data_IF_314882552460
#
_entry.id   IF_314882552460
#
_cell.length_a   1.000
_cell.length_b   1.000
_cell.length_c   1.000
_cell.angle_alpha   90.00
_cell.angle_beta   90.00
_cell.angle_gamma   90.00
#
_symmetry.space_group_name_H-M   'P 1'
#
loop_
_entity.id
_entity.type
_entity.pdbx_description
1 polymer ?
#
# COMPACT_ATOMS: atom_id res chain seq x y z
N UNK A 1 -1.87 22.89 55.37
CA UNK A 1 -0.89 22.14 54.85
C UNK A 1 -1.53 20.47 54.00
N UNK A 2 -1.69 21.05 52.73
CA UNK A 2 -2.16 19.97 51.55
C UNK A 2 -1.20 19.35 51.25
N UNK A 3 -1.23 17.99 51.88
CA UNK A 3 -0.05 16.67 52.20
C UNK A 3 0.27 16.33 50.71
N UNK A 4 1.66 16.44 50.31
CA UNK A 4 2.21 15.96 49.14
C UNK A 4 1.71 15.09 48.57
N UNK A 5 0.96 14.19 49.22
CA UNK A 5 0.37 12.42 49.04
C UNK A 5 -0.14 12.63 47.86
N UNK A 6 -1.43 13.74 47.70
CA UNK A 6 -2.44 13.79 47.00
C UNK A 6 -1.85 13.89 45.65
N UNK A 7 -1.20 15.02 45.02
CA UNK A 7 -0.82 15.03 43.97
C UNK A 7 0.09 13.92 42.83
N UNK A 8 0.45 13.11 43.74
CA UNK A 8 1.10 12.19 43.13
C UNK A 8 0.51 10.59 42.45
N UNK A 9 -1.06 10.44 43.43
CA UNK A 9 -1.73 9.66 43.01
C UNK A 9 -2.67 10.28 41.29
N UNK A 10 -3.06 11.80 41.32
CA UNK A 10 -4.11 12.32 40.37
C UNK A 10 -2.82 12.42 38.78
N UNK A 11 -1.48 12.59 39.19
CA UNK A 11 -0.21 12.46 38.06
C UNK A 11 -0.44 10.95 37.61
N UNK A 12 -0.43 10.13 38.45
CA UNK A 12 -0.59 8.85 37.79
C UNK A 12 -1.64 8.20 37.32
N UNK A 13 -3.10 8.34 37.58
CA UNK A 13 -4.13 8.09 36.92
C UNK A 13 -4.51 8.78 35.87
N UNK A 14 -3.66 10.29 35.59
CA UNK A 14 -3.50 11.05 34.25
C UNK A 14 -2.95 9.95 32.94
N UNK A 15 -1.79 10.14 33.71
CA UNK A 15 -0.76 8.58 32.18
C UNK A 15 -1.56 7.58 32.49
N UNK A 16 -1.85 6.59 33.16
CA UNK A 16 -3.04 5.70 32.86
C UNK A 16 -3.43 5.78 31.38
N UNK A 17 -4.43 7.01 32.00
CA UNK A 17 -5.72 7.06 30.92
C UNK A 17 -5.63 7.25 29.36
N UNK A 18 -4.18 8.24 29.51
CA UNK A 18 -3.51 8.58 28.12
C UNK A 18 -2.55 7.79 27.59
N UNK A 19 -1.95 6.84 28.13
CA UNK A 19 -1.59 5.15 28.16
C UNK A 19 -2.73 4.65 27.47
N UNK A 20 -3.76 4.10 27.82
CA UNK A 20 -4.68 3.49 27.65
C UNK A 20 -5.33 3.68 26.29
N UNK A 21 -5.79 5.14 26.35
CA UNK A 21 -6.62 5.83 24.94
C UNK A 21 -5.55 5.94 24.14
N UNK A 22 -4.23 6.23 24.36
CA UNK A 22 -3.16 5.69 23.07
C UNK A 22 -2.97 4.73 22.08
N UNK A 23 -2.92 3.75 22.86
CA UNK A 23 -2.83 1.98 22.83
C UNK A 23 -3.93 1.31 22.28
N UNK A 24 -5.42 1.80 22.35
CA UNK A 24 -6.63 1.97 21.42
C UNK A 24 -6.62 2.50 20.18
N UNK A 25 -5.95 3.39 19.99
CA UNK A 25 -5.55 3.98 18.68
C UNK A 25 -4.47 3.10 17.36
N UNK A 26 -4.09 2.53 18.02
CA UNK A 26 -2.74 1.36 17.57
C UNK A 26 -3.07 0.74 16.74
N UNK A 27 -4.64 0.22 17.06
CA UNK A 27 -5.37 -1.19 16.66
C UNK A 27 -6.61 -0.84 16.00
N UNK A 28 -7.02 0.53 15.16
CA UNK A 28 -8.12 0.65 14.41
C UNK A 28 -7.49 -0.04 13.11
N UNK A 29 -8.57 -1.21 13.01
CA UNK A 29 -8.18 -1.61 11.74
C UNK A 29 -9.40 -1.03 10.15
N UNK A 30 -8.02 0.07 9.85
CA UNK A 30 -8.27 0.27 8.39
C UNK A 30 -9.08 0.20 7.51
N UNK A 31 -10.86 -0.20 7.53
CA UNK A 31 -11.60 -0.70 6.35
C UNK A 31 -11.62 0.37 4.99
N UNK A 32 -11.54 -0.70 4.22
CA UNK A 32 -10.99 -0.11 2.84
C UNK A 32 -12.56 0.93 2.49
N UNK A 33 -12.54 1.58 2.03
CA UNK A 33 -13.90 2.14 1.12
C UNK A 33 -14.68 1.24 0.21
N UNK A 34 -16.32 1.65 0.57
CA UNK A 34 -17.27 0.19 -0.02
C UNK A 34 -16.32 -0.51 -1.60
N UNK A 35 -16.18 0.76 -2.10
CA UNK A 35 -16.10 1.27 -3.53
C UNK A 35 -14.63 0.61 -4.10
N UNK A 36 -13.79 0.26 -3.13
CA UNK A 36 -12.71 -0.57 -3.18
C UNK A 36 -12.07 -1.80 -2.38
N UNK A 37 -13.01 -2.27 -1.60
CA UNK A 37 -13.29 -3.69 -1.58
C UNK A 37 -13.20 -4.78 -2.10
N UNK A 38 -12.71 -5.75 -2.41
CA UNK A 38 -12.32 -6.43 -3.31
C UNK A 38 -11.53 -6.67 -4.51
N UNK A 39 -11.69 -7.64 -5.74
CA UNK A 39 -10.67 -7.58 -6.45
C UNK A 39 -11.54 -7.43 -7.67
N UNK A 40 -10.58 -6.91 -8.18
CA UNK A 40 -11.12 -5.95 -9.60
C UNK A 40 -10.23 -6.12 -10.71
N UNK A 41 -10.57 -5.61 -12.05
CA UNK A 41 -10.16 -6.63 -13.37
C UNK A 41 -10.35 -4.81 -13.91
N UNK A 42 -9.04 -4.51 -14.77
CA UNK A 42 -8.75 -3.47 -15.30
C UNK A 42 -8.31 -3.80 -17.25
N UNK A 43 -8.51 -3.67 -17.68
CA UNK A 43 -7.74 -3.88 -19.36
C UNK A 43 -7.43 -2.70 -20.34
N UNK A 44 -6.28 -1.97 -20.86
CA UNK A 44 -5.66 -1.38 -21.18
C UNK A 44 -4.13 -1.38 -21.80
N UNK A 45 -3.78 -0.53 -22.80
CA UNK A 45 -2.62 -0.21 -22.87
C UNK A 45 -1.67 0.47 -21.88
N UNK A 46 -0.43 0.00 -21.80
CA UNK A 46 0.24 0.11 -21.01
C UNK A 46 0.81 1.80 -21.50
N UNK A 47 0.75 2.67 -20.72
CA UNK A 47 1.56 4.24 -20.98
C UNK A 47 2.48 4.81 -20.21
N UNK A 48 2.77 4.15 -19.16
CA UNK A 48 3.78 4.17 -18.27
C UNK A 48 4.32 2.83 -17.28
N UNK A 49 5.82 2.49 -17.01
CA UNK A 49 6.45 1.95 -16.05
C UNK A 49 7.39 2.32 -15.08
N UNK A 50 6.96 1.80 -13.64
CA UNK A 50 8.35 2.49 -12.84
C UNK A 50 9.01 0.87 -12.96
N UNK A 51 10.24 0.82 -12.51
CA UNK A 51 10.75 0.32 -11.97
C UNK A 51 12.00 0.86 -11.01
N UNK A 52 11.49 0.26 -9.68
CA UNK A 52 12.52 0.38 -8.39
C UNK A 52 12.64 -0.51 -8.14
N UNK A 53 14.62 -0.74 -7.09
CA UNK A 53 15.11 -1.76 -6.33
C UNK A 53 14.22 -1.65 -5.03
N UNK A 54 13.48 -2.90 -4.63
CA UNK A 54 13.18 -2.23 -3.00
C UNK A 54 14.33 -2.68 -2.04
N UNK A 55 15.45 -3.13 -2.21
CA UNK A 55 16.80 -3.00 -1.47
C UNK A 55 18.02 -3.02 -2.61
N UNK A 56 19.19 -2.97 -2.07
CA UNK A 56 20.15 -2.95 -2.67
C UNK A 56 20.72 -4.23 -3.19
N UNK A 57 20.10 -5.77 -1.95
CA UNK A 57 20.59 -6.95 -2.43
C UNK A 57 19.29 -7.42 -2.74
N UNK A 58 18.26 -6.72 -3.03
CA UNK A 58 17.06 -7.61 -3.38
C UNK A 58 17.24 -8.70 -4.53
N UNK A 59 16.54 -9.54 -4.18
CA UNK A 59 16.21 -10.49 -5.33
C UNK A 59 15.00 -10.18 -6.09
N UNK A 60 14.34 -9.41 -5.62
CA UNK A 60 13.05 -8.55 -6.31
C UNK A 60 13.15 -7.24 -6.47
N UNK A 61 12.35 -6.57 -7.60
CA UNK A 61 12.14 -5.33 -7.63
C UNK A 61 10.70 -4.66 -7.71
N UNK A 62 10.17 -3.64 -7.11
CA UNK A 62 9.37 -2.96 -7.43
C UNK A 62 8.62 -2.48 -9.17
N UNK A 63 7.87 -3.27 -9.19
CA UNK A 63 6.82 -2.39 -10.89
C UNK A 63 5.62 -1.68 -10.68
N UNK A 64 5.67 -0.65 -11.13
CA UNK A 64 4.52 0.17 -10.81
C UNK A 64 4.01 0.58 -12.37
N UNK A 65 3.09 0.00 -12.93
CA UNK A 65 2.50 0.64 -14.52
C UNK A 65 0.87 1.47 -14.06
N UNK A 66 1.15 2.31 -15.38
CA UNK A 66 -0.17 3.29 -15.14
C UNK A 66 -0.28 2.43 -17.15
N UNK A 67 -1.89 2.67 -16.69
CA UNK A 67 -2.49 2.35 -18.10
C UNK A 67 -2.83 3.40 -18.63
N UNK A 68 -2.99 3.77 -20.28
CA UNK A 68 -3.49 5.24 -20.64
C UNK A 68 -4.92 5.14 -20.20
N UNK A 69 -5.07 6.43 -19.89
CA UNK A 69 -6.27 6.95 -19.34
C UNK A 69 -6.93 7.03 -17.95
N UNK A 70 -5.76 5.79 -17.56
CA UNK A 70 -5.68 5.61 -15.85
C UNK A 70 -4.97 6.59 -15.00
N UNK A 71 -5.73 7.25 -13.98
CA UNK A 71 -5.17 7.74 -13.10
C UNK A 71 -4.41 6.97 -11.80
N UNK A 72 -4.88 5.49 -11.78
CA UNK A 72 -4.79 4.69 -11.11
C UNK A 72 -2.74 4.25 -11.26
N UNK A 73 -2.02 3.90 -10.04
CA UNK A 73 -0.57 3.14 -10.68
C UNK A 73 -1.31 1.43 -9.77
N UNK A 74 -0.77 0.32 -10.71
CA UNK A 74 -1.11 -0.92 -10.20
C UNK A 74 0.41 -1.28 -10.00
N UNK A 75 0.65 -1.72 -8.46
CA UNK A 75 2.10 -2.20 -8.42
C UNK A 75 1.78 -3.69 -7.48
N UNK A 76 3.28 -4.11 -8.08
CA UNK A 76 3.74 -5.09 -7.35
C UNK A 76 4.89 -5.65 -7.30
N UNK A 77 5.36 -6.65 -6.60
CA UNK A 77 6.50 -7.08 -6.64
C UNK A 77 7.29 -8.77 -7.34
N UNK A 78 8.01 -8.29 -8.18
CA UNK A 78 8.24 -9.20 -8.58
C UNK A 78 9.95 -9.39 -8.59
N UNK A 79 10.46 -11.09 -9.21
CA UNK A 79 11.62 -11.61 -9.35
C UNK A 79 12.41 -10.61 -10.13
N UNK A 80 14.19 -10.59 -9.67
CA UNK A 80 14.86 -10.00 -10.84
C UNK A 80 14.66 -10.41 -12.10
N UNK A 81 14.68 -12.00 -12.35
CA UNK A 81 14.82 -12.27 -13.56
C UNK A 81 13.30 -12.28 -14.35
N UNK A 82 12.45 -11.47 -13.92
CA UNK A 82 11.15 -11.31 -14.71
C UNK A 82 11.50 -10.22 -14.82
N UNK A 83 12.51 -9.11 -14.57
CA UNK A 83 12.42 -7.80 -15.12
C UNK A 83 12.15 -7.47 -16.37
N UNK A 84 12.99 -8.04 -16.96
CA UNK A 84 13.30 -8.20 -18.86
C UNK A 84 12.06 -8.05 -19.71
N UNK A 85 10.93 -9.25 -18.90
CA UNK A 85 9.63 -9.22 -19.54
C UNK A 85 8.68 -7.90 -19.36
N UNK A 86 8.52 -7.35 -18.09
CA UNK A 86 7.86 -6.61 -17.82
C UNK A 86 8.66 -5.28 -18.51
N UNK A 87 9.51 -4.99 -18.99
CA UNK A 87 10.34 -3.72 -19.25
C UNK A 87 10.12 -4.12 -20.92
N UNK A 88 9.73 -5.21 -21.50
CA UNK A 88 9.24 -5.70 -23.07
C UNK A 88 8.15 -4.78 -22.81
N UNK A 89 6.78 -5.38 -22.09
CA UNK A 89 5.89 -5.02 -21.81
C UNK A 89 5.62 -3.30 -22.10
N UNK A 90 6.74 -2.95 -21.04
CA UNK A 90 6.31 -1.52 -21.08
C UNK A 90 6.87 -0.46 -22.43
N UNK A 91 7.65 -1.01 -22.98
CA UNK A 91 8.91 -0.38 -24.04
C UNK A 91 7.83 -0.65 -25.63
N UNK A 92 6.94 -1.83 -25.94
CA UNK A 92 6.02 -2.16 -26.53
C UNK A 92 4.91 -1.74 -26.12
N UNK A 93 4.46 -0.79 -24.83
CA UNK A 93 3.12 -0.55 -24.56
C UNK A 93 1.77 -1.67 -25.14
N UNK A 94 2.02 -2.37 -24.29
CA UNK A 94 1.49 -3.87 -24.96
C UNK A 94 0.03 -3.71 -23.85
N UNK A 95 -1.06 -4.11 -24.82
CA UNK A 95 -1.88 -4.21 -24.08
C UNK A 95 -2.37 -5.70 -23.30
N UNK A 96 -2.79 -4.96 -21.89
CA UNK A 96 -2.60 -5.71 -20.54
C UNK A 96 -4.20 -6.07 -20.01
N UNK A 97 -4.31 -6.83 -19.35
CA UNK A 97 -5.47 -7.53 -18.44
C UNK A 97 -4.53 -7.51 -16.95
N UNK A 98 -5.21 -6.56 -15.84
CA UNK A 98 -4.94 -6.61 -14.78
C UNK A 98 -5.59 -6.74 -13.93
N UNK A 99 -5.71 -7.39 -13.33
CA UNK A 99 -6.44 -8.35 -11.60
C UNK A 99 -5.89 -7.26 -10.59
N UNK A 100 -6.37 -6.95 -9.45
CA UNK A 100 -5.77 -5.99 -8.63
C UNK A 100 -6.47 -5.77 -7.44
N UNK A 101 -5.91 -5.60 -6.59
CA UNK A 101 -7.18 -5.51 -5.04
C UNK A 101 -6.53 -4.00 -4.32
N UNK A 102 -7.22 -3.11 -3.75
CA UNK A 102 -6.94 -2.22 -3.06
C UNK A 102 -6.24 -2.63 -2.08
N UNK A 103 -5.24 -1.41 -1.27
CA UNK A 103 -4.75 -1.83 0.18
C UNK A 103 -4.42 -0.40 0.53
N UNK A 104 -5.36 -0.14 1.88
CA UNK A 104 -5.23 1.08 2.74
C UNK A 104 -4.16 1.10 4.09
N UNK A 105 -3.37 2.19 4.23
CA UNK A 105 -2.33 2.51 5.05
C UNK A 105 -3.09 3.12 5.85
N UNK A 106 -2.18 2.65 6.98
CA UNK A 106 -2.67 3.65 8.45
C UNK A 106 -2.25 5.39 8.12
N UNK A 107 -1.86 5.97 7.39
CA UNK A 107 -1.50 7.18 6.59
C UNK A 107 -0.69 6.84 5.15
N UNK A 108 -1.61 7.61 4.48
CA UNK A 108 -1.53 7.32 3.14
C UNK A 108 -2.39 7.57 1.73
N UNK A 109 -2.14 7.38 0.29
CA UNK A 109 -3.46 6.91 -0.75
C UNK A 109 -3.57 5.56 -0.24
N UNK A 110 -4.77 5.52 -1.03
CA UNK A 110 -4.74 3.70 -1.23
C UNK A 110 -3.96 3.31 -2.00
N UNK A 111 -3.36 2.28 -2.44
CA UNK A 111 -2.86 1.62 -3.04
C UNK A 111 -3.48 0.06 -3.97
N UNK A 112 -3.12 0.38 -5.21
CA UNK A 112 -3.78 -0.62 -5.94
C UNK A 112 -2.54 -1.99 -6.32
N UNK A 113 -2.61 -2.59 -5.63
CA UNK A 113 -1.41 -4.44 -5.87
C UNK A 113 -2.14 -5.24 -6.85
N UNK A 114 -1.26 -5.40 -7.74
CA UNK A 114 -1.99 -6.47 -8.83
C UNK A 114 -1.71 -8.03 -8.11
N UNK A 115 -2.46 -8.51 -8.64
CA UNK A 115 -2.50 -9.96 -8.05
C UNK A 115 -2.27 -10.71 -9.80
N UNK A 116 -2.15 -10.58 -10.90
CA UNK A 116 -2.12 -11.11 -12.07
C UNK A 116 -2.11 -10.22 -13.17
N UNK A 117 -1.33 -10.48 -14.52
CA UNK A 117 -1.09 -9.51 -15.62
C UNK A 117 -1.26 -10.39 -16.39
N UNK A 118 -2.25 -10.45 -17.75
CA UNK A 118 -2.22 -11.36 -18.88
C UNK A 118 -1.97 -10.11 -19.86
N UNK A 119 -1.07 -10.49 -20.97
CA UNK A 119 -0.85 -9.68 -22.20
C UNK A 119 -2.28 -10.66 -23.10
N UNK A 120 -2.88 -9.30 -23.64
CA UNK A 120 -3.90 -9.44 -24.55
C UNK A 120 -3.62 -9.15 -25.99
#
# INVERSE_FOLDING_TARGET
MISKTKKNIIFSLGLVGLLLGGLYLINIPMELPPEHQGIFEVTGKVESCSFRSLTKNSSKFFLGIVLAGSEKIYRMNLKYKERYFYESLCKSKARVNIRYHAVQRLIGPIRFWVDSIEVR
#
